data_IF_537965676123
#
_entry.id   IF_537965676123
#
_cell.length_a   1.000
_cell.length_b   1.000
_cell.length_c   1.000
_cell.angle_alpha   90.00
_cell.angle_beta   90.00
_cell.angle_gamma   90.00
#
_symmetry.space_group_name_H-M   'P 1'
#
loop_
_entity.id
_entity.type
_entity.pdbx_description
1 polymer ?
#
# COMPACT_ATOMS: atom_id res chain seq x y z
N UNK A 1 15.61 -12.00 -24.52
CA UNK A 1 14.76 -11.88 -25.44
C UNK A 1 13.86 -10.77 -23.98
N UNK A 2 14.18 -9.77 -24.24
CA UNK A 2 13.35 -8.47 -23.42
C UNK A 2 11.90 -8.58 -24.01
N UNK A 3 11.34 -9.15 -23.14
CA UNK A 3 9.96 -9.40 -23.38
C UNK A 3 9.43 -7.54 -23.31
N UNK A 4 9.44 -6.91 -24.54
CA UNK A 4 8.53 -5.51 -24.12
C UNK A 4 7.16 -5.70 -22.89
N UNK A 5 7.39 -5.14 -22.03
CA UNK A 5 6.29 -4.99 -21.19
C UNK A 5 5.47 -4.07 -21.72
N UNK A 6 3.91 -4.15 -21.82
CA UNK A 6 2.72 -3.10 -22.28
C UNK A 6 2.95 -2.20 -21.73
N UNK A 7 2.86 -1.10 -21.95
CA UNK A 7 2.42 0.29 -21.80
C UNK A 7 1.86 0.31 -20.41
N UNK A 8 0.88 -0.07 -20.18
CA UNK A 8 0.38 0.10 -18.79
C UNK A 8 0.31 -0.83 -17.73
N UNK A 9 1.84 -1.48 -18.05
CA UNK A 9 2.39 -2.82 -17.04
C UNK A 9 4.18 -1.67 -16.66
N UNK A 10 4.47 -0.25 -17.37
CA UNK A 10 5.17 0.03 -16.93
C UNK A 10 5.33 1.24 -15.81
N UNK A 11 6.52 1.46 -14.76
CA UNK A 11 6.44 1.54 -13.60
C UNK A 11 5.67 2.84 -13.58
N UNK A 12 6.31 3.99 -14.36
CA UNK A 12 5.69 5.23 -14.43
C UNK A 12 3.88 5.43 -14.35
N UNK A 13 3.04 4.30 -15.01
CA UNK A 13 1.98 4.57 -15.33
C UNK A 13 1.15 3.81 -14.29
N UNK A 14 1.85 2.93 -13.45
CA UNK A 14 1.58 1.66 -12.44
C UNK A 14 1.23 2.88 -11.46
N UNK A 15 2.52 3.68 -11.16
CA UNK A 15 2.62 4.99 -9.71
C UNK A 15 1.67 5.56 -10.00
N UNK A 16 1.38 5.86 -11.58
CA UNK A 16 0.20 7.40 -11.96
C UNK A 16 -0.58 6.92 -11.14
N UNK A 17 -1.48 5.57 -11.60
CA UNK A 17 -2.68 4.61 -11.25
C UNK A 17 -2.81 4.20 -9.84
N UNK A 18 -1.33 4.43 -9.29
CA UNK A 18 -1.45 4.21 -7.75
C UNK A 18 -1.76 5.05 -7.11
N UNK A 19 -1.49 6.07 -7.53
CA UNK A 19 -1.94 7.63 -6.77
C UNK A 19 -3.32 8.01 -6.93
N UNK A 20 -3.93 7.99 -8.47
CA UNK A 20 -5.37 8.16 -8.46
C UNK A 20 -6.18 7.30 -7.80
N UNK A 21 -6.12 5.68 -8.26
CA UNK A 21 -7.00 4.85 -7.77
C UNK A 21 -6.19 3.55 -7.56
N UNK A 22 -5.37 3.53 -6.52
CA UNK A 22 -4.53 2.37 -5.39
C UNK A 22 -5.33 0.77 -5.81
N UNK A 23 -6.90 1.09 -5.39
CA UNK A 23 -7.75 -0.45 -5.47
C UNK A 23 -7.38 -0.93 -7.50
N UNK A 24 -7.38 0.16 -8.56
CA UNK A 24 -7.45 -0.12 -10.09
C UNK A 24 -6.26 -0.85 -10.29
N UNK A 25 -4.94 -0.10 -9.64
CA UNK A 25 -3.71 -0.84 -9.65
C UNK A 25 -3.26 -1.87 -9.44
N UNK A 26 -4.10 -2.28 -7.91
CA UNK A 26 -4.18 -4.05 -7.50
C UNK A 26 -4.62 -4.42 -8.39
N UNK A 27 -5.54 -4.11 -9.06
CA UNK A 27 -6.47 -5.21 -9.98
C UNK A 27 -5.74 -5.31 -11.10
N UNK A 28 -4.90 -4.00 -11.72
CA UNK A 28 -4.29 -4.26 -13.18
C UNK A 28 -3.04 -5.56 -12.97
N UNK A 29 -2.22 -5.18 -11.63
CA UNK A 29 -0.89 -6.29 -11.53
C UNK A 29 -1.75 -7.78 -10.98
N UNK A 30 -2.35 -7.76 -10.08
CA UNK A 30 -3.14 -9.02 -10.18
C UNK A 30 -3.67 -10.01 -10.85
N UNK A 31 -4.19 -9.12 -12.17
CA UNK A 31 -4.68 -9.91 -13.26
C UNK A 31 -3.97 -10.50 -14.42
N UNK A 32 -2.52 -9.30 -14.35
CA UNK A 32 -1.34 -9.76 -15.37
C UNK A 32 -0.18 -10.49 -14.62
N UNK A 33 -0.20 -10.99 -13.47
CA UNK A 33 0.33 -11.90 -13.10
C UNK A 33 1.31 -12.37 -13.79
N UNK A 34 0.78 -13.17 -15.08
CA UNK A 34 1.50 -14.16 -15.69
C UNK A 34 2.49 -13.34 -17.06
N UNK A 35 2.13 -12.48 -17.00
CA UNK A 35 2.81 -11.39 -18.08
C UNK A 35 4.21 -10.39 -17.31
N UNK A 36 3.99 -10.40 -16.12
CA UNK A 36 4.83 -10.04 -15.48
C UNK A 36 6.11 -10.39 -14.60
N UNK A 37 6.98 -10.35 -15.34
CA UNK A 37 8.54 -11.02 -14.46
C UNK A 37 8.30 -10.74 -13.20
N UNK A 38 8.50 -12.31 -12.13
CA UNK A 38 7.85 -12.51 -10.95
C UNK A 38 8.50 -11.81 -9.59
N UNK A 39 9.67 -11.06 -10.02
CA UNK A 39 10.31 -10.23 -8.98
C UNK A 39 9.46 -9.07 -9.05
N UNK A 40 9.29 -8.12 -10.56
CA UNK A 40 8.82 -7.10 -10.61
C UNK A 40 7.09 -7.05 -9.84
N UNK A 41 6.49 -8.17 -9.87
CA UNK A 41 5.15 -8.36 -9.62
C UNK A 41 5.37 -8.31 -8.40
N UNK A 42 6.10 -8.94 -7.26
CA UNK A 42 6.28 -9.02 -6.22
C UNK A 42 6.71 -7.44 -5.74
N UNK A 43 7.40 -6.68 -5.99
CA UNK A 43 7.66 -5.59 -6.00
C UNK A 43 6.79 -4.37 -6.31
N UNK A 44 5.88 -4.69 -6.95
CA UNK A 44 4.93 -3.44 -7.43
C UNK A 44 3.67 -4.08 -6.51
N UNK A 45 3.64 -5.09 -6.38
CA UNK A 45 2.06 -5.54 -5.56
C UNK A 45 2.41 -4.85 -4.24
N UNK A 46 4.12 -5.14 -3.30
CA UNK A 46 3.75 -4.37 -2.57
C UNK A 46 3.52 -2.92 -1.99
N UNK A 47 4.66 -2.24 -3.47
CA UNK A 47 4.11 -0.97 -3.06
C UNK A 47 2.79 -0.63 -3.73
N UNK A 48 1.81 -1.03 -4.50
CA UNK A 48 0.23 -0.44 -4.45
C UNK A 48 0.02 -0.80 -3.16
N UNK A 49 -0.18 -2.22 -2.40
CA UNK A 49 -0.51 -2.65 -1.10
C UNK A 49 0.23 -1.78 0.14
N UNK A 50 0.44 -1.10 -0.18
CA UNK A 50 1.29 0.12 1.11
C UNK A 50 0.78 1.27 1.00
N UNK A 51 0.14 1.98 -0.91
CA UNK A 51 -0.22 2.73 -1.37
C UNK A 51 -1.68 2.28 -0.71
N UNK A 52 -2.24 1.38 -1.43
CA UNK A 52 -3.87 1.05 -1.10
C UNK A 52 -3.81 1.72 0.62
N UNK A 53 -2.79 0.85 1.61
CA UNK A 53 -3.03 0.99 3.08
C UNK A 53 -3.15 2.44 3.38
N UNK A 54 -2.10 3.26 3.18
CA UNK A 54 -2.01 5.26 3.19
C UNK A 54 -3.27 5.53 2.98
N UNK A 55 -3.33 4.93 1.59
CA UNK A 55 -5.14 5.81 1.10
C UNK A 55 -6.50 5.01 1.70
N UNK A 56 -6.73 4.40 2.02
CA UNK A 56 -7.09 3.48 3.14
C UNK A 56 -7.54 4.05 4.30
N UNK A 57 -6.28 4.29 5.11
CA UNK A 57 -6.35 5.02 6.14
C UNK A 57 -6.68 6.79 6.21
N UNK A 58 -6.28 7.21 5.05
CA UNK A 58 -7.05 8.77 4.63
C UNK A 58 -8.40 8.30 4.21
N UNK A 59 -8.84 7.76 3.99
CA UNK A 59 -10.11 7.30 3.39
C UNK A 59 -11.13 7.25 4.51
N UNK A 60 -10.15 6.54 6.01
CA UNK A 60 -11.11 6.61 7.51
C UNK A 60 -11.49 7.55 7.71
N UNK A 61 -13.34 7.44 8.27
CA UNK A 61 -13.95 8.50 8.59
C UNK A 61 -13.13 9.15 9.88
N UNK A 62 -13.25 10.91 9.34
CA UNK A 62 -12.65 11.80 10.39
C UNK A 62 -12.41 11.35 12.16
N UNK A 63 -13.56 10.60 12.78
CA UNK A 63 -13.20 10.07 14.26
C UNK A 63 -11.97 9.03 14.46
N UNK A 64 -11.81 8.23 13.24
CA UNK A 64 -10.92 6.36 13.54
C UNK A 64 -9.40 7.38 12.95
N UNK A 65 -8.82 8.32 12.76
CA UNK A 65 -7.90 8.64 12.26
C UNK A 65 -7.11 8.57 13.51
N UNK A 66 -7.86 9.47 14.39
CA UNK A 66 -7.60 9.91 15.88
C UNK A 66 -7.53 8.67 16.75
N UNK A 67 -8.82 7.68 16.86
CA UNK A 67 -8.58 6.62 17.12
C UNK A 67 -7.40 5.89 17.36
N UNK A 68 -6.94 5.68 15.83
CA UNK A 68 -5.74 4.74 15.86
C UNK A 68 -4.34 5.57 16.71
N UNK A 69 -4.49 6.85 16.42
CA UNK A 69 -2.87 7.28 16.95
C UNK A 69 -3.13 7.37 18.40
N UNK A 70 -4.46 7.76 19.30
CA UNK A 70 -4.69 7.58 20.41
C UNK A 70 -4.64 6.28 21.12
N UNK A 71 -4.91 5.76 20.42
CA UNK A 71 -4.66 3.84 20.89
C UNK A 71 -3.04 3.09 20.46
N UNK A 72 -2.35 3.74 20.02
CA UNK A 72 -0.88 3.83 19.72
C UNK A 72 -0.31 4.66 21.25
N UNK A 73 -0.40 5.56 21.12
CA UNK A 73 -0.32 6.90 21.97
C UNK A 73 -0.12 5.89 23.99
N UNK A 74 -1.73 5.75 23.87
CA UNK A 74 -2.27 4.92 24.66
C UNK A 74 -1.08 3.86 25.43
N UNK A 75 -1.00 2.66 24.44
CA UNK A 75 -0.36 1.50 24.13
C UNK A 75 1.12 1.98 24.44
N UNK A 76 1.66 2.70 24.33
CA UNK A 76 3.16 3.45 24.44
C UNK A 76 3.12 3.86 25.56
N UNK A 77 2.37 4.85 26.50
CA UNK A 77 2.64 5.33 27.91
C UNK A 77 2.49 4.05 28.59
N UNK A 78 1.67 3.27 28.40
CA UNK A 78 1.21 2.20 29.12
C UNK A 78 2.31 1.20 29.18
N UNK A 79 3.02 0.63 28.17
CA UNK A 79 4.30 0.23 27.86
C UNK A 79 5.57 0.49 28.33
N UNK A 80 5.65 2.10 28.62
CA UNK A 80 6.63 2.81 29.36
C UNK A 80 6.06 2.57 31.08
N UNK A 81 4.79 2.35 31.54
CA UNK A 81 4.86 2.76 32.65
C UNK A 81 5.16 1.36 33.22
N UNK A 82 4.67 0.26 32.51
CA UNK A 82 5.16 -1.12 32.78
C UNK A 82 6.57 -1.22 32.74
N UNK A 83 7.41 -1.49 32.10
CA UNK A 83 9.04 -0.85 32.51
C UNK A 83 9.18 0.13 33.47
N UNK A 84 8.58 0.48 33.93
CA UNK A 84 9.22 1.87 35.15
C UNK A 84 8.95 0.91 36.39
N UNK A 85 8.28 -0.29 36.60
CA UNK A 85 7.57 -0.68 37.50
C UNK A 85 8.52 -1.97 37.96
#
# INVERSE_FOLDING_TARGET
MEKETPWYLKFRFLLVTCFILPPVAYMIILFNKKKLEHKKYIEYLTLTTLICCIWLLKFLPQPFDFAIIATLLIGMVISNLKKKK
#
